data_IF_744502276826
#
_entry.id   IF_744502276826
#
_cell.length_a   1.000
_cell.length_b   1.000
_cell.length_c   1.000
_cell.angle_alpha   90.00
_cell.angle_beta   90.00
_cell.angle_gamma   90.00
#
_symmetry.space_group_name_H-M   'P 1'
#
loop_
_entity.id
_entity.type
_entity.pdbx_description
1 polymer ?
#
# COMPACT_ATOMS: atom_id res chain seq x y z
N UNK A 1 -13.76 -12.23 25.66
CA UNK A 1 -14.65 -10.96 25.11
C UNK A 1 -12.92 -10.39 24.13
N UNK A 2 -13.15 -10.36 22.47
CA UNK A 2 -12.10 -10.42 21.86
C UNK A 2 -11.82 -8.28 22.17
N UNK A 3 -10.35 -8.07 22.27
CA UNK A 3 -9.71 -6.71 21.73
C UNK A 3 -10.31 -6.12 20.93
N UNK A 4 -10.83 -4.79 21.34
CA UNK A 4 -11.23 -3.62 20.03
C UNK A 4 -10.26 -2.99 19.72
N UNK A 5 -9.96 -3.36 18.47
CA UNK A 5 -8.85 -2.79 17.40
C UNK A 5 -9.28 -1.27 17.15
N UNK A 6 -8.67 -0.25 17.23
CA UNK A 6 -8.91 0.97 17.54
C UNK A 6 -7.95 1.72 16.70
N UNK A 7 -8.21 2.36 15.16
CA UNK A 7 -7.36 2.82 14.19
C UNK A 7 -7.63 4.04 13.58
N UNK A 8 -6.86 5.35 13.44
CA UNK A 8 -7.46 6.11 12.56
C UNK A 8 -7.66 6.30 11.46
N UNK A 9 -8.58 7.24 11.18
CA UNK A 9 -9.39 7.30 9.36
C UNK A 9 -9.41 8.77 9.57
N UNK A 10 -8.94 8.31 8.15
CA UNK A 10 -8.43 9.73 7.17
C UNK A 10 -9.84 10.19 6.71
N UNK A 11 -10.29 9.46 6.53
CA UNK A 11 -12.07 9.76 5.99
C UNK A 11 -12.32 11.05 6.85
N UNK A 12 -12.72 10.35 8.31
CA UNK A 12 -13.34 11.07 9.48
C UNK A 12 -12.41 11.49 10.05
N UNK A 13 -11.26 11.24 10.38
CA UNK A 13 -10.07 12.68 11.04
C UNK A 13 -10.04 12.05 12.14
N UNK A 14 -10.48 10.72 12.46
CA UNK A 14 -10.48 10.43 13.95
C UNK A 14 -10.26 9.08 13.92
N UNK A 15 -10.00 8.86 15.68
CA UNK A 15 -9.46 6.93 16.02
C UNK A 15 -11.02 6.80 15.82
N UNK A 16 -11.64 5.76 15.18
CA UNK A 16 -12.45 4.61 15.23
C UNK A 16 -12.20 3.28 15.48
N UNK A 17 -13.13 2.50 16.39
CA UNK A 17 -13.35 1.44 16.56
C UNK A 17 -13.41 0.28 15.41
N UNK A 18 -12.50 -0.43 15.05
CA UNK A 18 -12.51 -1.49 13.50
C UNK A 18 -13.59 -2.13 13.33
N UNK A 19 -14.03 -1.99 12.44
CA UNK A 19 -15.66 -2.89 11.86
C UNK A 19 -15.39 -3.13 10.25
N UNK A 20 -15.44 -4.54 10.50
CA UNK A 20 -15.62 -5.14 9.35
C UNK A 20 -16.74 -4.91 8.33
N UNK A 21 -16.70 -4.89 7.05
CA UNK A 21 -17.98 -4.91 5.78
C UNK A 21 -18.40 -6.71 6.06
N UNK A 22 -17.91 -7.34 6.29
CA UNK A 22 -18.48 -8.36 6.29
C UNK A 22 -17.73 -9.39 7.25
N UNK A 23 -18.89 -9.94 8.70
CA UNK A 23 -18.39 -10.45 9.74
C UNK A 23 -17.50 -11.32 9.82
N UNK A 24 -16.45 -11.29 10.61
CA UNK A 24 -15.01 -12.25 10.49
C UNK A 24 -13.81 -11.97 9.40
N UNK A 25 -14.51 -11.66 8.51
CA UNK A 25 -13.57 -11.62 7.00
C UNK A 25 -13.13 -10.11 7.21
N UNK A 26 -11.78 -9.77 6.85
CA UNK A 26 -11.15 -8.32 6.68
C UNK A 26 -10.47 -8.62 5.03
N UNK A 27 -10.62 -7.35 4.22
CA UNK A 27 -9.70 -6.85 3.01
C UNK A 27 -9.10 -5.80 3.38
N UNK A 28 -7.48 -6.09 3.17
CA UNK A 28 -6.57 -4.91 3.26
C UNK A 28 -6.17 -4.83 1.81
N UNK A 29 -5.58 -3.63 1.49
CA UNK A 29 -5.12 -3.01 0.12
C UNK A 29 -3.98 -2.12 0.23
N UNK A 30 -2.63 -1.92 0.16
CA UNK A 30 -2.07 -1.62 0.15
C UNK A 30 -1.24 -0.87 -0.45
N UNK A 31 -0.24 -0.28 -0.82
CA UNK A 31 0.44 0.34 -2.03
C UNK A 31 1.86 -0.40 -2.14
N UNK A 32 2.24 -0.75 -2.73
CA UNK A 32 3.60 -1.32 -2.62
C UNK A 32 4.54 -0.90 -3.69
N UNK A 33 5.69 -1.13 -3.84
CA UNK A 33 6.59 -0.42 -4.60
C UNK A 33 6.52 -0.12 -5.88
N UNK A 34 7.13 0.83 -6.67
CA UNK A 34 7.01 1.38 -8.14
C UNK A 34 8.53 0.28 -8.28
N UNK A 35 8.12 0.03 -10.19
CA UNK A 35 9.38 -0.54 -10.75
C UNK A 35 10.20 0.08 -11.52
N UNK A 36 10.15 1.72 -11.13
CA UNK A 36 11.42 2.14 -11.87
C UNK A 36 12.87 2.89 -10.79
N UNK A 37 12.67 1.93 -9.72
CA UNK A 37 14.12 1.95 -8.65
C UNK A 37 14.37 1.06 -7.94
N UNK A 38 15.63 0.94 -7.31
CA UNK A 38 15.91 -0.01 -6.01
C UNK A 38 14.42 0.26 -5.03
N UNK A 39 14.53 -0.26 -4.19
CA UNK A 39 14.05 -0.68 -2.87
C UNK A 39 15.08 0.47 -1.93
N UNK A 40 14.10 0.87 -0.94
CA UNK A 40 15.13 1.63 -0.28
C UNK A 40 13.99 1.17 1.29
N UNK A 41 14.45 2.18 2.15
CA UNK A 41 14.02 1.69 3.77
C UNK A 41 12.84 2.28 3.68
N UNK A 42 12.07 3.34 3.13
CA UNK A 42 11.11 3.92 2.97
C UNK A 42 9.72 3.03 2.25
N UNK A 43 10.32 1.74 1.44
CA UNK A 43 9.35 1.26 0.72
C UNK A 43 9.51 -0.24 2.08
N UNK A 44 10.58 -0.55 2.62
CA UNK A 44 10.13 -1.22 4.22
C UNK A 44 9.62 -0.81 5.03
N UNK A 45 9.09 0.53 5.73
CA UNK A 45 8.56 0.93 6.59
C UNK A 45 7.01 0.42 6.74
N UNK A 46 6.51 0.68 5.46
CA UNK A 46 5.19 0.03 4.92
C UNK A 46 4.53 -0.80 5.09
N UNK A 47 5.66 -2.34 4.60
CA UNK A 47 5.41 -3.53 4.72
C UNK A 47 5.75 -4.01 6.09
N UNK A 48 6.78 -3.77 6.90
CA UNK A 48 6.52 -4.57 8.10
C UNK A 48 5.25 -3.39 8.90
N UNK A 49 4.96 -2.45 8.80
CA UNK A 49 3.46 -1.77 9.17
C UNK A 49 2.44 -2.61 8.99
N UNK A 50 2.42 -2.75 7.68
CA UNK A 50 1.27 -3.46 7.75
C UNK A 50 0.79 -5.02 8.13
N UNK A 51 2.35 -5.59 7.73
CA UNK A 51 2.47 -7.25 8.26
C UNK A 51 2.04 -6.99 9.77
N UNK A 52 2.42 -6.24 10.18
CA UNK A 52 2.24 -5.96 11.66
C UNK A 52 0.80 -6.03 12.29
N UNK A 53 -0.04 -5.52 11.19
CA UNK A 53 -1.79 -5.02 11.45
C UNK A 53 -2.31 -6.44 10.69
N UNK A 54 -1.65 -7.24 9.57
CA UNK A 54 -2.00 -8.60 9.00
C UNK A 54 -2.04 -9.16 9.84
N UNK A 55 -1.07 -9.45 10.81
CA UNK A 55 -0.47 -10.98 12.03
C UNK A 55 -1.44 -10.33 13.04
N UNK A 56 -2.15 -8.97 13.45
CA UNK A 56 -2.69 -9.09 14.29
C UNK A 56 -3.74 -9.13 14.34
N UNK A 57 -4.15 -8.45 12.99
CA UNK A 57 -6.01 -8.89 12.62
C UNK A 57 -6.25 -10.69 12.88
N UNK A 58 -5.28 -10.87 12.22
CA UNK A 58 -5.19 -12.97 12.57
C UNK A 58 -5.00 -13.34 13.83
N UNK A 59 -4.58 -13.00 14.61
CA UNK A 59 -4.46 -13.44 16.04
C UNK A 59 -5.80 -13.11 16.99
N UNK A 60 -6.84 -12.30 16.16
CA UNK A 60 -8.16 -11.82 16.92
C UNK A 60 -9.04 -12.53 16.26
N UNK A 61 -9.03 -12.76 15.42
CA UNK A 61 -9.50 -14.17 14.37
C UNK A 61 -10.07 -13.71 13.20
N UNK A 62 -9.59 -12.95 12.88
CA UNK A 62 -10.24 -12.64 11.17
C UNK A 62 -9.53 -13.35 10.26
N UNK A 63 -10.10 -13.45 9.15
CA UNK A 63 -9.74 -14.13 7.86
C UNK A 63 -9.34 -12.93 6.98
N UNK A 64 -7.99 -12.90 7.17
CA UNK A 64 -7.45 -11.55 6.36
C UNK A 64 -7.36 -11.87 4.88
N UNK A 65 -7.88 -11.19 3.76
CA UNK A 65 -7.11 -10.84 2.67
C UNK A 65 -6.22 -9.55 2.59
N UNK A 66 -4.61 -10.25 2.25
CA UNK A 66 -3.83 -8.57 1.71
C UNK A 66 -3.42 -8.69 0.79
N UNK A 67 -3.70 -7.60 0.15
CA UNK A 67 -3.51 -7.22 -1.17
C UNK A 67 -2.46 -6.37 -1.30
N UNK A 68 -1.22 -6.45 -2.09
CA UNK A 68 -0.03 -5.13 -2.51
C UNK A 68 0.02 -5.12 -3.90
N UNK A 69 0.05 -3.90 -4.61
CA UNK A 69 0.28 -3.82 -5.88
C UNK A 69 1.87 -3.38 -6.03
N UNK A 70 2.15 -3.49 -7.40
CA UNK A 70 3.62 -2.97 -8.17
C UNK A 70 3.12 -2.22 -8.41
N UNK A 71 3.98 -0.87 -8.77
CA UNK A 71 3.27 0.12 -9.67
C UNK A 71 4.39 0.35 -10.38
N UNK A 72 3.76 -0.10 -11.89
CA UNK A 72 4.53 -0.26 -12.92
C UNK A 72 4.12 0.97 -14.11
N UNK A 73 2.99 1.73 -13.82
CA UNK A 73 2.66 3.10 -14.95
C UNK A 73 1.74 3.64 -14.13
N UNK A 74 1.82 4.60 -14.82
CA UNK A 74 0.59 5.81 -14.32
C UNK A 74 1.25 6.42 -13.10
N UNK A 75 2.51 6.29 -12.36
CA UNK A 75 2.98 7.04 -11.13
C UNK A 75 3.45 8.29 -11.84
N UNK A 76 3.20 9.93 -11.42
CA UNK A 76 4.09 10.63 -11.87
C UNK A 76 4.57 11.54 -10.92
N UNK A 77 5.56 12.16 -11.76
CA UNK A 77 7.01 12.77 -10.61
C UNK A 77 6.46 13.65 -9.45
N UNK A 78 5.36 14.76 -9.82
CA UNK A 78 5.05 15.49 -8.99
C UNK A 78 3.23 14.84 -8.58
N UNK A 79 3.20 13.69 -8.18
CA UNK A 79 1.58 13.94 -7.96
C UNK A 79 0.69 14.66 -9.09
N UNK A 80 1.00 15.55 -9.80
CA UNK A 80 0.14 16.47 -10.39
C UNK A 80 -0.55 15.17 -11.82
N UNK A 81 -1.45 15.79 -12.41
CA UNK A 81 -2.15 15.45 -13.33
C UNK A 81 -1.25 15.59 -14.67
N UNK A 82 -0.77 16.94 -14.81
CA UNK A 82 0.31 17.15 -15.87
C UNK A 82 2.06 16.86 -15.60
N UNK A 83 2.28 16.16 -14.51
CA UNK A 83 3.60 15.32 -14.39
C UNK A 83 3.88 14.33 -15.49
N UNK A 84 5.42 14.14 -15.78
CA UNK A 84 5.54 13.32 -16.65
C UNK A 84 5.57 11.79 -15.41
N UNK A 85 5.04 10.43 -16.18
CA UNK A 85 5.06 9.14 -15.44
C UNK A 85 6.71 9.34 -15.36
N UNK A 86 6.85 8.50 -13.98
CA UNK A 86 8.17 8.58 -13.45
C UNK A 86 8.54 7.21 -14.08
N UNK A 87 8.16 6.47 -14.52
CA UNK A 87 8.60 5.21 -14.99
C UNK A 87 9.46 5.18 -16.66
N UNK A 88 8.08 6.32 -17.19
CA UNK A 88 8.72 6.72 -18.64
C UNK A 88 9.81 7.87 -18.42
N UNK A 89 9.37 7.97 -17.60
CA UNK A 89 11.10 9.22 -17.56
C UNK A 89 12.42 8.53 -17.28
N UNK A 90 12.45 7.23 -16.59
CA UNK A 90 13.50 6.52 -16.22
C UNK A 90 13.78 5.97 -17.18
N UNK A 91 12.87 5.21 -18.02
CA UNK A 91 12.66 4.48 -19.23
C UNK A 91 13.62 5.49 -20.21
N UNK A 92 13.27 6.79 -20.77
CA UNK A 92 13.71 7.64 -21.68
C UNK A 92 15.38 8.13 -21.57
N UNK A 93 15.37 8.39 -20.03
CA UNK A 93 17.33 8.78 -19.78
C UNK A 93 17.93 7.97 -19.79
N UNK A 94 17.89 6.06 -19.31
CA UNK A 94 18.12 4.79 -19.42
C UNK A 94 17.58 4.22 -21.12
N UNK A 95 17.63 5.22 -21.40
CA UNK A 95 17.07 4.49 -23.17
C UNK A 95 16.14 2.95 -23.37
N UNK A 96 15.60 2.69 -22.26
CA UNK A 96 14.30 1.76 -21.95
C UNK A 96 13.47 1.19 -22.18
N UNK A 97 13.12 0.65 -22.55
CA UNK A 97 11.16 0.74 -22.81
C UNK A 97 10.72 0.64 -21.49
N UNK A 98 9.23 1.31 -21.10
CA UNK A 98 8.76 1.27 -19.69
C UNK A 98 9.11 0.23 -19.02
N UNK A 99 8.23 -1.16 -19.46
CA UNK A 99 8.64 -2.32 -18.95
C UNK A 99 9.62 -3.05 -19.18
N UNK A 100 10.86 -2.46 -19.13
CA UNK A 100 12.17 -2.91 -18.55
C UNK A 100 12.84 -2.00 -17.62
N UNK A 101 12.36 -1.19 -17.04
CA UNK A 101 12.38 -0.53 -16.05
C UNK A 101 12.28 -1.64 -15.09
#
# INVERSE_FOLDING_TARGET
MKPTLTLYNTLTRRKEAFETINPGRVGMYVCGPTVYGDAHLGHARPAITFDLLYRYLQHLGYKVRYVRNITDVGHLEHDADEGEDKIAKKARLEQLEPMEV
#
